data_IF_243016042586
#
_entry.id   IF_243016042586
#
_cell.length_a   1.000
_cell.length_b   1.000
_cell.length_c   1.000
_cell.angle_alpha   90.00
_cell.angle_beta   90.00
_cell.angle_gamma   90.00
#
_symmetry.space_group_name_H-M   'P 1'
#
loop_
_entity.id
_entity.type
_entity.pdbx_description
1 polymer ?
#
# COMPACT_ATOMS: atom_id res chain seq x y z
N UNK A 1 22.21 -46.23 -4.56
CA UNK A 1 20.56 -46.70 -3.78
C UNK A 1 19.99 -45.37 -3.16
N UNK A 2 19.57 -44.09 -3.04
CA UNK A 2 19.34 -43.28 -2.42
C UNK A 2 18.05 -43.72 -2.27
N UNK A 3 17.50 -43.67 -0.73
CA UNK A 3 15.93 -44.14 -0.62
C UNK A 3 15.65 -42.31 0.02
N UNK A 4 14.89 -41.86 -0.58
CA UNK A 4 13.94 -40.58 -0.85
C UNK A 4 12.94 -40.75 0.26
N UNK A 5 13.09 -40.48 1.87
CA UNK A 5 11.93 -40.64 2.86
C UNK A 5 11.17 -39.48 3.04
N UNK A 6 10.33 -39.35 2.48
CA UNK A 6 8.96 -38.08 2.03
C UNK A 6 8.19 -38.24 3.64
N UNK A 7 8.77 -37.09 4.51
CA UNK A 7 7.76 -37.40 5.65
C UNK A 7 6.76 -35.80 5.06
N UNK A 8 5.38 -36.89 4.95
CA UNK A 8 4.20 -36.06 5.13
C UNK A 8 3.62 -35.54 6.45
N UNK A 9 4.24 -34.61 6.99
CA UNK A 9 3.92 -33.84 8.02
C UNK A 9 2.35 -33.00 7.69
N UNK A 10 1.15 -33.91 8.23
CA UNK A 10 -0.13 -33.45 8.13
C UNK A 10 -0.66 -32.46 9.07
N UNK A 11 -0.29 -31.25 9.29
CA UNK A 11 -0.65 -29.97 10.22
C UNK A 11 -2.50 -29.92 10.09
N UNK A 12 -3.11 -30.27 11.14
CA UNK A 12 -4.45 -30.11 10.86
C UNK A 12 -4.73 -29.23 11.77
N UNK A 13 -5.26 -28.24 11.56
CA UNK A 13 -5.17 -26.85 12.10
C UNK A 13 -6.68 -26.88 12.11
N UNK A 14 -7.41 -27.15 13.93
CA UNK A 14 -8.84 -26.97 13.69
C UNK A 14 -8.93 -25.35 14.08
N UNK A 15 -9.76 -24.50 13.05
CA UNK A 15 -9.88 -23.15 13.27
C UNK A 15 -11.12 -23.20 14.01
N UNK A 16 -11.54 -22.88 15.23
CA UNK A 16 -12.66 -22.65 16.21
C UNK A 16 -13.20 -21.24 16.09
N UNK A 17 -13.60 -21.19 14.99
CA UNK A 17 -14.19 -19.07 14.94
C UNK A 17 -15.28 -18.98 15.89
N UNK A 18 -14.93 -18.51 16.91
CA UNK A 18 -16.27 -17.81 18.37
C UNK A 18 -16.98 -16.58 17.30
N UNK A 19 -17.94 -16.85 17.22
CA UNK A 19 -18.05 -15.56 16.81
C UNK A 19 -18.82 -15.15 17.85
N UNK A 20 -18.33 -13.40 17.87
CA UNK A 20 -18.98 -12.70 19.21
C UNK A 20 -19.56 -11.60 18.45
N UNK A 21 -21.18 -11.82 19.39
CA UNK A 21 -22.13 -11.11 18.89
C UNK A 21 -21.58 -9.66 18.70
N UNK A 22 -22.91 -9.22 17.38
CA UNK A 22 -22.76 -7.40 17.05
C UNK A 22 -23.74 -7.27 18.08
N UNK A 23 -23.16 -6.08 18.30
CA UNK A 23 -24.15 -4.82 19.33
C UNK A 23 -23.85 -4.01 18.15
N UNK A 24 -25.19 -3.68 17.59
CA UNK A 24 -25.31 -2.80 16.20
C UNK A 24 -26.10 -1.67 17.36
N UNK A 25 -24.95 -0.42 17.42
CA UNK A 25 -25.46 0.84 18.11
C UNK A 25 -25.06 1.51 17.31
N UNK A 26 -26.39 1.93 16.01
CA UNK A 26 -26.38 2.47 15.62
C UNK A 26 -26.77 4.02 15.85
N UNK A 27 -25.81 5.12 15.84
CA UNK A 27 -26.21 6.22 16.56
C UNK A 27 -26.06 7.07 15.18
N UNK A 28 -27.24 7.46 14.69
CA UNK A 28 -27.32 8.43 13.67
C UNK A 28 -27.44 9.98 14.43
N UNK A 29 -26.43 10.32 13.92
CA UNK A 29 -26.14 11.78 14.52
C UNK A 29 -26.11 12.61 13.20
N UNK A 30 -27.15 13.67 13.55
CA UNK A 30 -27.64 14.79 12.01
C UNK A 30 -26.14 15.19 12.05
N UNK A 31 -25.92 14.94 10.73
CA UNK A 31 -24.78 16.09 9.79
C UNK A 31 -25.44 17.25 9.72
N UNK A 32 -24.56 18.14 10.63
CA UNK A 32 -25.31 19.52 10.77
C UNK A 32 -24.40 20.17 9.74
N UNK A 33 -24.62 20.53 8.45
CA UNK A 33 -24.25 21.40 7.38
C UNK A 33 -24.18 22.81 7.97
N UNK A 34 -22.77 22.74 8.34
CA UNK A 34 -22.39 24.22 8.79
C UNK A 34 -21.41 24.63 7.32
N UNK A 35 -22.10 25.21 6.77
CA UNK A 35 -22.18 26.00 5.38
C UNK A 35 -20.98 27.27 6.45
N UNK A 36 -19.77 27.16 6.41
CA UNK A 36 -18.97 27.65 6.97
C UNK A 36 -17.64 28.82 5.75
N UNK A 37 -18.66 29.75 5.01
CA UNK A 37 -18.05 30.04 3.96
C UNK A 37 -16.63 30.96 4.83
N UNK A 38 -15.45 29.99 5.31
CA UNK A 38 -14.32 30.99 5.58
C UNK A 38 -13.54 30.81 3.99
N UNK A 39 -13.03 31.29 3.21
CA UNK A 39 -11.79 31.88 1.98
C UNK A 39 -10.70 31.73 2.45
N UNK A 40 -10.48 31.16 4.04
CA UNK A 40 -8.70 31.41 4.02
C UNK A 40 -8.36 30.01 4.21
N UNK A 41 -8.46 29.05 3.23
CA UNK A 41 -7.88 27.75 3.90
C UNK A 41 -6.42 28.29 3.44
N UNK A 42 -5.54 27.18 4.58
CA UNK A 42 -4.09 27.56 3.99
C UNK A 42 -3.21 27.47 3.30
N UNK A 43 -2.39 27.66 2.90
CA UNK A 43 -2.01 26.90 1.22
C UNK A 43 -1.50 26.15 1.72
N UNK A 44 -1.92 24.52 1.84
CA UNK A 44 -1.42 23.50 1.87
C UNK A 44 -0.20 23.18 1.50
N UNK A 45 1.25 22.87 1.72
CA UNK A 45 2.20 22.81 1.04
C UNK A 45 2.02 21.36 0.24
N UNK A 46 2.79 22.03 -1.21
CA UNK A 46 2.00 20.72 -2.64
C UNK A 46 2.51 19.71 -2.13
N UNK A 47 1.71 18.06 -1.82
CA UNK A 47 1.85 17.10 -1.32
C UNK A 47 2.68 16.40 -2.52
N UNK A 48 3.66 15.71 -2.60
CA UNK A 48 4.12 14.63 -3.27
C UNK A 48 3.37 13.43 -3.97
N UNK A 49 3.05 13.04 -5.05
CA UNK A 49 2.01 12.03 -5.62
C UNK A 49 3.48 11.87 -7.08
N UNK A 50 2.95 10.05 -6.62
CA UNK A 50 3.47 9.78 -8.21
C UNK A 50 2.50 10.06 -9.11
N UNK A 51 2.54 9.67 -10.53
CA UNK A 51 2.33 9.87 -11.08
C UNK A 51 1.43 7.89 -11.59
N UNK A 52 0.32 8.21 -12.99
CA UNK A 52 0.02 6.87 -13.23
C UNK A 52 1.27 6.21 -13.74
N UNK A 53 2.59 6.85 -14.55
CA UNK A 53 3.27 5.94 -15.08
C UNK A 53 4.52 5.53 -14.43
N UNK A 54 4.65 5.99 -12.89
CA UNK A 54 5.26 5.90 -12.54
C UNK A 54 4.92 4.50 -11.46
N UNK A 55 3.60 4.84 -10.84
CA UNK A 55 3.15 3.43 -10.17
C UNK A 55 2.86 2.66 -10.83
N UNK A 56 2.76 2.56 -12.44
CA UNK A 56 2.85 1.27 -13.06
C UNK A 56 4.06 0.93 -13.52
N UNK A 57 5.28 1.68 -13.12
CA UNK A 57 6.40 1.10 -13.37
C UNK A 57 6.64 0.44 -12.01
N UNK A 58 6.44 0.85 -10.67
CA UNK A 58 6.64 0.50 -9.59
C UNK A 58 5.93 -1.06 -9.31
N UNK A 59 4.92 -1.10 -9.92
CA UNK A 59 4.08 -2.13 -9.83
C UNK A 59 4.69 -3.31 -10.47
N UNK A 60 5.45 -3.13 -11.94
CA UNK A 60 6.36 -3.88 -12.60
C UNK A 60 7.32 -4.56 -11.69
N UNK A 61 7.93 -3.38 -11.14
CA UNK A 61 9.20 -3.98 -10.09
C UNK A 61 8.92 -5.20 -8.79
N UNK A 62 7.93 -4.42 -8.28
CA UNK A 62 7.38 -5.16 -7.07
C UNK A 62 6.63 -6.48 -7.75
N UNK A 63 6.29 -6.69 -9.07
CA UNK A 63 6.03 -8.11 -9.27
C UNK A 63 7.32 -8.79 -9.46
N UNK A 64 8.25 -8.08 -10.43
CA UNK A 64 9.30 -8.94 -10.59
C UNK A 64 9.96 -9.25 -9.38
N UNK A 65 10.12 -8.56 -8.13
CA UNK A 65 10.76 -8.71 -6.50
C UNK A 65 9.73 -10.03 -5.80
N UNK A 66 8.86 -10.36 -6.24
CA UNK A 66 7.39 -11.40 -5.90
C UNK A 66 6.72 -10.29 -4.87
N UNK A 67 6.78 -9.01 -4.69
CA UNK A 67 6.51 -8.30 -3.64
C UNK A 67 4.42 -8.49 -3.71
N UNK A 68 4.21 -8.20 -5.22
CA UNK A 68 2.97 -7.73 -6.05
C UNK A 68 2.80 -8.70 -6.95
N UNK A 69 1.13 -9.63 -6.49
CA UNK A 69 0.84 -10.26 -7.70
C UNK A 69 -0.62 -9.61 -8.66
N UNK A 70 -0.76 -8.39 -7.75
CA UNK A 70 -1.65 -7.92 -9.00
C UNK A 70 -1.45 -7.27 -10.88
N UNK A 71 -1.96 -6.85 -10.98
CA UNK A 71 -2.57 -6.17 -12.91
C UNK A 71 -1.85 -4.75 -12.18
N UNK A 72 -0.98 -4.43 -13.54
CA UNK A 72 -0.45 -3.04 -13.40
C UNK A 72 -1.42 -2.08 -13.91
N UNK A 73 -2.31 -1.43 -12.93
CA UNK A 73 -3.30 -0.78 -12.70
C UNK A 73 -3.38 0.92 -13.41
N UNK A 74 -1.92 1.52 -12.78
CA UNK A 74 -1.78 2.55 -12.35
C UNK A 74 -2.05 3.47 -11.32
N UNK A 75 -2.96 2.45 -10.00
CA UNK A 75 -3.36 2.55 -8.67
C UNK A 75 -2.72 2.69 -7.97
N UNK A 76 -2.82 3.68 -7.04
CA UNK A 76 -1.70 2.35 -5.12
C UNK A 76 -2.88 2.30 -4.41
N UNK A 77 -3.80 0.62 -5.17
CA UNK A 77 -4.70 0.30 -4.42
C UNK A 77 -3.80 -0.80 -3.48
N UNK A 78 -4.70 -1.21 -2.22
CA UNK A 78 -4.37 -1.59 -1.03
C UNK A 78 -2.95 -2.87 -1.38
N UNK A 79 -3.19 -3.49 -2.44
CA UNK A 79 -2.06 -4.78 -2.76
C UNK A 79 -0.72 -4.28 -3.16
N UNK A 80 -1.05 -2.97 -3.81
CA UNK A 80 0.34 -1.69 -4.20
C UNK A 80 0.87 -1.67 -2.98
N UNK A 81 0.45 -1.06 -1.75
CA UNK A 81 0.66 -0.70 -0.43
C UNK A 81 1.60 -1.57 -0.13
N UNK A 82 0.39 -3.05 0.28
CA UNK A 82 1.26 -3.94 1.07
C UNK A 82 2.97 -4.41 0.13
N UNK A 83 2.25 -4.12 -1.18
CA UNK A 83 3.91 -4.30 -1.68
C UNK A 83 5.04 -3.65 -1.75
N UNK A 84 4.79 -2.21 -1.39
CA UNK A 84 5.33 -1.37 -1.17
C UNK A 84 5.97 -1.09 -0.05
N UNK A 85 5.06 -1.85 1.39
CA UNK A 85 5.95 -1.80 2.46
C UNK A 85 6.86 -2.99 2.62
N UNK A 86 6.50 -3.92 1.89
CA UNK A 86 7.64 -5.28 2.14
C UNK A 86 8.91 -4.84 0.52
N UNK A 87 8.76 -4.04 -0.18
CA UNK A 87 9.83 -2.98 -0.93
C UNK A 87 10.96 -2.20 0.34
N UNK A 88 10.09 -1.61 0.83
CA UNK A 88 10.84 -0.31 1.53
C UNK A 88 11.30 -1.20 2.93
N UNK A 89 11.02 -2.24 3.70
CA UNK A 89 11.63 -3.14 4.43
C UNK A 89 12.97 -3.48 3.83
N UNK A 90 12.75 -4.21 2.60
CA UNK A 90 13.56 -5.17 1.76
C UNK A 90 15.04 -4.07 1.53
N UNK A 91 14.69 -2.93 1.39
CA UNK A 91 15.87 -1.78 0.75
C UNK A 91 15.80 -1.05 2.26
N UNK A 92 15.90 -1.21 2.87
CA UNK A 92 16.09 -0.22 4.65
C UNK A 92 15.66 0.97 4.42
N UNK A 93 14.47 1.27 3.97
CA UNK A 93 13.95 2.69 4.07
C UNK A 93 12.67 2.78 4.60
N UNK A 94 12.49 3.92 4.87
CA UNK A 94 10.89 4.50 5.78
C UNK A 94 9.84 3.72 5.13
N UNK A 95 9.26 2.78 5.90
CA UNK A 95 7.99 1.89 5.39
C UNK A 95 6.75 2.97 5.32
N UNK A 96 5.99 3.28 4.55
CA UNK A 96 4.76 4.25 4.25
C UNK A 96 3.88 3.93 3.58
N UNK A 97 4.46 2.78 2.86
CA UNK A 97 3.23 2.17 1.86
C UNK A 97 3.30 2.62 0.73
N UNK A 98 3.86 3.96 0.43
CA UNK A 98 3.36 5.01 -0.28
C UNK A 98 4.70 5.01 -1.30
N UNK A 99 4.31 5.73 -2.70
CA UNK A 99 5.57 6.24 -3.25
C UNK A 99 5.91 7.48 -3.77
N UNK A 100 7.05 7.46 -2.32
CA UNK A 100 7.52 8.91 -2.30
C UNK A 100 8.80 9.30 -2.89
N UNK A 101 9.54 9.89 -2.89
CA UNK A 101 10.82 10.69 -3.51
C UNK A 101 11.51 9.84 -3.52
N UNK A 102 11.66 8.89 -1.93
CA UNK A 102 13.04 8.12 -1.83
C UNK A 102 12.79 6.35 -2.48
N UNK A 103 11.61 6.64 -2.72
CA UNK A 103 11.23 4.87 -3.17
C UNK A 103 11.07 4.91 -4.24
N UNK A 104 10.95 5.96 -5.41
CA UNK A 104 10.95 6.27 -6.85
C UNK A 104 12.26 6.03 -7.03
N UNK A 105 13.46 6.69 -6.37
CA UNK A 105 14.90 6.70 -6.70
C UNK A 105 15.16 5.55 -6.44
N UNK A 106 15.13 4.60 -5.13
CA UNK A 106 15.51 3.58 -4.89
C UNK A 106 14.91 2.77 -6.07
N UNK A 107 13.59 2.38 -6.86
CA UNK A 107 13.13 1.68 -7.88
C UNK A 107 14.17 2.19 -8.78
N UNK A 108 14.47 3.23 -8.86
CA UNK A 108 15.10 3.53 -10.61
C UNK A 108 14.27 4.60 -11.42
N UNK A 109 12.78 4.72 -10.47
CA UNK A 109 12.00 5.43 -11.45
C UNK A 109 12.43 6.83 -11.67
N UNK A 110 12.36 7.50 -12.68
CA UNK A 110 12.16 8.97 -13.27
C UNK A 110 11.24 9.88 -12.37
N UNK A 111 11.88 10.95 -12.03
CA UNK A 111 11.11 11.68 -10.81
C UNK A 111 10.87 13.08 -12.26
N UNK A 112 9.61 13.27 -12.48
CA UNK A 112 9.09 14.70 -12.93
C UNK A 112 9.44 16.06 -12.21
N UNK A 113 10.38 17.53 -13.01
CA UNK A 113 10.83 18.44 -12.48
C UNK A 113 10.09 18.85 -11.49
N UNK A 114 8.92 18.65 -11.38
CA UNK A 114 7.96 19.34 -10.27
C UNK A 114 8.34 18.30 -8.96
N UNK A 115 8.46 17.00 -8.98
CA UNK A 115 8.76 16.15 -8.56
C UNK A 115 10.27 16.61 -7.73
N UNK A 116 10.88 16.90 -8.61
CA UNK A 116 12.37 17.49 -8.18
C UNK A 116 12.92 18.71 -7.05
N UNK A 117 11.88 19.28 -7.23
CA UNK A 117 11.36 20.80 -6.46
C UNK A 117 10.92 20.28 -5.16
N UNK A 118 10.38 19.21 -4.93
CA UNK A 118 9.95 19.02 -3.41
C UNK A 118 10.43 18.44 -2.51
#
# INVERSE_FOLDING_TARGET
MKKIITALLSLSFAFSIAIADQNSNSSTTPVQNQNANSNTAPKRKPIFRANKDQINQAQAILKQRGFYSGEQIGKLDADTRAGLKKYQEAEKIKVTGTLNKVTLEKMGIALTDKQKMM
#
